data_IF_761154884326
#
_entry.id   IF_761154884326
#
_cell.length_a   1.000
_cell.length_b   1.000
_cell.length_c   1.000
_cell.angle_alpha   90.00
_cell.angle_beta   90.00
_cell.angle_gamma   90.00
#
_symmetry.space_group_name_H-M   'P 1'
#
loop_
_entity.id
_entity.type
_entity.pdbx_description
1 polymer ?
#
# COMPACT_ATOMS: atom_id res chain seq x y z
N UNK A 1 -7.08 -9.89 -26.45
CA UNK A 1 -7.17 -9.96 -25.43
C UNK A 1 -6.04 -9.61 -24.54
N UNK A 2 -4.77 -8.66 -24.45
CA UNK A 2 -3.63 -8.80 -23.94
C UNK A 2 -4.13 -8.76 -22.05
N UNK A 3 -3.46 -10.16 -21.59
CA UNK A 3 -3.82 -9.94 -19.92
C UNK A 3 -2.88 -9.03 -19.67
N UNK A 4 -3.61 -7.81 -18.91
CA UNK A 4 -2.32 -6.86 -18.32
C UNK A 4 -1.31 -7.53 -17.03
N UNK A 5 -0.04 -7.76 -16.81
CA UNK A 5 0.18 -8.22 -16.41
C UNK A 5 0.10 -7.62 -15.12
N UNK A 6 -0.30 -9.21 -13.97
CA UNK A 6 -0.65 -8.40 -12.71
C UNK A 6 0.66 -7.97 -11.73
N UNK A 7 1.13 -7.19 -11.88
CA UNK A 7 2.45 -6.68 -11.37
C UNK A 7 1.55 -6.99 -9.38
N UNK A 8 2.49 -7.64 -8.91
CA UNK A 8 2.97 -8.47 -7.23
C UNK A 8 3.62 -7.38 -6.56
N UNK A 9 3.18 -6.39 -5.95
CA UNK A 9 4.13 -5.77 -4.96
C UNK A 9 3.94 -6.87 -3.50
N UNK A 10 5.13 -6.56 -3.13
CA UNK A 10 5.54 -7.40 -1.44
C UNK A 10 5.08 -6.07 -0.71
N UNK A 11 4.89 -6.47 0.68
CA UNK A 11 4.21 -5.70 1.85
C UNK A 11 5.13 -4.26 2.19
N UNK A 12 6.81 -4.98 2.32
CA UNK A 12 7.89 -4.08 2.27
C UNK A 12 7.69 -2.84 1.18
N UNK A 13 7.24 -3.27 -0.28
CA UNK A 13 7.18 -2.12 -1.50
C UNK A 13 6.10 -1.18 -1.45
N UNK A 14 4.74 -1.68 -0.65
CA UNK A 14 3.56 -0.86 -0.95
C UNK A 14 3.86 0.28 0.61
N UNK A 15 4.31 -0.46 1.35
CA UNK A 15 4.74 0.75 2.88
C UNK A 15 5.81 1.50 2.24
N UNK A 16 6.83 1.27 1.99
CA UNK A 16 7.65 2.79 1.18
C UNK A 16 6.90 3.58 0.43
N UNK A 17 5.71 2.94 -0.17
CA UNK A 17 5.38 3.99 -0.70
C UNK A 17 4.59 4.68 -0.31
N UNK A 18 3.69 4.05 0.49
CA UNK A 18 2.54 4.72 1.46
C UNK A 18 3.11 5.90 2.64
N UNK A 19 4.48 5.43 2.71
CA UNK A 19 5.80 6.58 3.77
C UNK A 19 5.79 7.93 2.89
N UNK A 20 6.23 7.20 1.73
CA UNK A 20 6.54 8.74 0.72
C UNK A 20 5.34 9.41 0.56
N UNK A 21 4.15 9.13 0.18
CA UNK A 21 3.16 9.92 0.07
C UNK A 21 2.59 10.46 1.35
N UNK A 22 3.12 10.51 2.63
CA UNK A 22 2.43 10.58 3.75
C UNK A 22 3.40 10.94 4.52
N UNK A 23 4.38 10.76 4.75
CA UNK A 23 6.21 11.62 5.31
C UNK A 23 6.60 12.44 4.35
N UNK A 24 6.63 12.04 2.90
CA UNK A 24 7.18 12.26 2.02
C UNK A 24 7.00 13.39 1.29
N UNK A 25 5.50 13.57 1.05
CA UNK A 25 4.45 14.74 0.37
C UNK A 25 4.44 14.17 -0.93
N UNK A 26 4.72 12.82 -1.44
CA UNK A 26 4.27 12.46 -2.79
C UNK A 26 2.83 12.81 -2.82
N UNK A 27 2.32 13.19 -3.90
CA UNK A 27 1.35 12.50 -4.47
C UNK A 27 1.16 11.26 -4.71
N UNK A 28 -0.15 11.02 -5.06
CA UNK A 28 -0.58 9.89 -5.57
C UNK A 28 -0.42 9.75 -6.96
N UNK A 29 -0.19 10.50 -7.60
CA UNK A 29 0.37 10.43 -9.11
C UNK A 29 1.68 10.48 -9.46
N UNK A 30 2.20 10.85 -8.61
CA UNK A 30 4.08 10.79 -9.04
C UNK A 30 3.90 8.87 -8.24
N UNK A 31 3.62 8.65 -7.18
CA UNK A 31 3.55 6.94 -6.47
C UNK A 31 3.46 5.93 -7.84
N UNK A 32 2.12 6.47 -8.56
CA UNK A 32 1.80 5.36 -9.97
C UNK A 32 2.57 5.81 -10.42
N UNK A 33 3.30 6.66 -11.64
CA UNK A 33 4.56 6.69 -12.48
C UNK A 33 6.02 6.00 -11.53
N UNK A 34 5.94 5.71 -10.31
CA UNK A 34 7.55 5.03 -10.09
C UNK A 34 6.41 3.77 -9.59
N UNK A 35 5.69 3.23 -8.96
CA UNK A 35 5.69 2.26 -8.47
C UNK A 35 5.00 1.41 -9.95
N UNK A 36 4.25 2.20 -11.01
CA UNK A 36 3.38 1.20 -12.02
C UNK A 36 2.44 0.79 -11.42
N UNK A 37 1.94 0.89 -10.25
CA UNK A 37 0.77 0.60 -9.80
C UNK A 37 -0.91 1.48 -10.22
N UNK A 38 -2.02 1.29 -10.11
CA UNK A 38 -3.02 1.89 -10.71
C UNK A 38 -3.08 2.35 -9.27
N UNK A 39 -3.66 3.45 -9.65
CA UNK A 39 -4.76 4.53 -8.89
C UNK A 39 -5.60 4.04 -7.20
N UNK A 40 -6.36 3.25 -7.80
CA UNK A 40 -6.60 2.35 -6.54
C UNK A 40 -6.56 1.57 -6.05
N UNK A 41 -4.97 0.92 -6.25
CA UNK A 41 -3.81 0.40 -5.20
C UNK A 41 -3.28 1.41 -4.48
N UNK A 42 -2.68 2.66 -5.02
CA UNK A 42 -2.01 3.49 -4.24
C UNK A 42 -2.50 4.50 -3.36
N UNK A 43 -4.29 5.01 -3.52
CA UNK A 43 -5.07 5.22 -2.30
C UNK A 43 -5.15 3.87 -1.33
N UNK A 44 -5.39 3.14 -1.93
CA UNK A 44 -5.46 2.34 -0.77
C UNK A 44 -4.20 1.95 0.26
N UNK A 45 -2.96 1.84 -0.64
CA UNK A 45 -1.65 1.46 0.52
C UNK A 45 -1.95 3.07 1.36
N UNK A 46 -2.12 4.24 0.99
CA UNK A 46 -2.23 5.51 1.65
C UNK A 46 -3.23 5.53 3.01
N UNK A 47 -4.14 5.35 2.46
CA UNK A 47 -5.10 5.06 3.74
C UNK A 47 -5.19 4.13 4.68
N UNK A 48 -4.13 3.17 4.20
CA UNK A 48 -3.94 1.78 5.10
C UNK A 48 -2.82 2.20 5.95
N UNK A 49 -1.81 2.61 5.48
CA UNK A 49 -1.01 3.31 6.30
C UNK A 49 -1.32 4.61 7.47
N UNK A 50 -2.16 5.50 6.48
CA UNK A 50 -2.82 6.35 7.69
C UNK A 50 -3.82 6.15 8.99
N UNK A 51 -4.10 4.95 8.59
CA UNK A 51 -4.98 3.59 9.37
C UNK A 51 -4.43 3.39 10.41
N UNK A 52 -3.31 2.65 10.21
CA UNK A 52 -2.21 1.79 11.14
C UNK A 52 -1.36 3.11 11.63
N UNK A 53 -0.84 4.57 11.36
CA UNK A 53 -0.72 5.40 12.51
C UNK A 53 -1.56 6.03 13.19
N UNK A 54 -2.66 6.33 12.55
CA UNK A 54 -4.01 6.68 13.53
C UNK A 54 -4.25 5.21 14.79
N UNK A 55 -3.02 4.39 15.04
CA UNK A 55 -3.79 3.31 16.00
C UNK A 55 -5.47 2.48 15.33
N UNK A 56 -5.43 2.57 14.07
CA UNK A 56 -7.26 1.59 13.91
C UNK A 56 -6.39 0.79 12.53
N UNK A 57 -5.77 -0.30 13.17
CA UNK A 57 -5.36 -1.39 12.54
C UNK A 57 -6.91 -1.93 11.90
N UNK A 58 -6.93 -2.50 10.83
CA UNK A 58 -8.11 -2.78 10.06
C UNK A 58 -7.91 -3.98 10.25
N UNK A 59 -8.83 -4.81 11.29
CA UNK A 59 -9.00 -5.84 11.67
C UNK A 59 -9.49 -7.15 10.91
N UNK A 60 -9.65 -6.99 9.36
CA UNK A 60 -9.85 -7.37 8.40
C UNK A 60 -9.62 -7.60 7.37
N UNK A 61 -8.24 -6.88 6.83
CA UNK A 61 -7.72 -6.87 5.50
C UNK A 61 -6.04 -6.72 5.66
N UNK A 62 -5.80 -8.12 4.93
CA UNK A 62 -4.03 -8.33 4.92
C UNK A 62 -3.15 -6.99 5.36
N UNK A 63 -2.73 -6.81 6.13
CA UNK A 63 -1.65 -5.96 6.81
C UNK A 63 -0.36 -5.70 5.80
N UNK A 64 -0.59 -4.44 5.63
CA UNK A 64 0.71 -3.65 4.61
C UNK A 64 2.22 -4.32 5.10
N UNK A 65 2.07 -3.93 6.44
CA UNK A 65 3.26 -4.46 7.49
C UNK A 65 3.41 -5.81 7.63
N UNK A 66 4.21 -6.67 7.35
CA UNK A 66 4.76 -7.97 8.01
C UNK A 66 4.56 -8.18 9.16
N UNK A 67 4.45 -7.48 10.19
CA UNK A 67 4.62 -7.99 11.67
C UNK A 67 3.02 -8.23 11.87
N UNK A 68 2.42 -8.64 11.03
CA UNK A 68 1.07 -8.98 11.40
C UNK A 68 0.49 -9.87 10.67
N UNK A 69 0.97 -10.38 9.45
CA UNK A 69 0.21 -11.51 8.48
C UNK A 69 0.39 -12.76 9.47
N UNK A 70 0.63 -12.83 10.60
CA UNK A 70 0.65 -14.31 11.35
C UNK A 70 -0.36 -14.22 11.74
N UNK A 71 -1.24 -13.07 11.92
CA UNK A 71 -2.50 -14.26 13.14
C UNK A 71 -3.49 -14.43 11.96
N UNK A 72 -3.41 -14.51 10.79
CA UNK A 72 -4.81 -15.20 10.00
C UNK A 72 -4.20 -16.48 9.58
N UNK A 73 -3.69 -17.31 9.86
CA UNK A 73 -3.08 -18.82 9.28
C UNK A 73 -3.92 -19.65 10.59
#
# INVERSE_FOLDING_TARGET
>A
MTRKVKVTFSGKQKLEYAKLMVEGGYSNIQVEKISGAGKSAVSRWKQQYLAELNGNTPVKSKALTPEQQRIQN
#
